data_IF_691144705886
#
_entry.id   IF_691144705886
#
_cell.length_a   1.000
_cell.length_b   1.000
_cell.length_c   1.000
_cell.angle_alpha   90.00
_cell.angle_beta   90.00
_cell.angle_gamma   90.00
#
_symmetry.space_group_name_H-M   'P 1'
#
loop_
_entity.id
_entity.type
_entity.pdbx_description
1 polymer ?
#
# COMPACT_ATOMS: atom_id res chain seq x y z
N UNK A 1 -42.64 -51.68 -1.76
CA UNK A 1 -42.13 -50.17 -0.74
C UNK A 1 -41.28 -49.66 -0.70
N UNK A 2 -41.36 -48.49 -1.72
CA UNK A 2 -40.47 -47.75 -2.38
C UNK A 2 -39.96 -46.63 -0.91
N UNK A 3 -38.93 -46.44 -1.24
CA UNK A 3 -38.42 -45.38 0.08
C UNK A 3 -37.11 -44.93 -1.09
N UNK A 4 -38.11 -43.35 -1.13
CA UNK A 4 -37.00 -42.07 -1.90
C UNK A 4 -36.76 -41.45 -0.77
N UNK A 5 -35.59 -41.38 -0.77
CA UNK A 5 -34.10 -40.88 0.11
C UNK A 5 -33.64 -39.78 -0.78
N UNK A 6 -34.62 -38.83 -0.93
CA UNK A 6 -33.49 -37.53 -1.53
C UNK A 6 -33.12 -36.58 -0.44
N UNK A 7 -31.53 -36.80 -0.30
CA UNK A 7 -30.92 -35.84 0.24
C UNK A 7 -30.10 -35.28 -0.94
N UNK A 8 -30.41 -34.21 -0.82
CA UNK A 8 -29.88 -32.85 -1.80
C UNK A 8 -28.10 -32.66 -1.65
N UNK A 9 -27.66 -33.12 -2.91
CA UNK A 9 -26.38 -32.58 -3.32
C UNK A 9 -26.48 -31.35 -3.45
N UNK A 10 -25.99 -30.11 -2.33
CA UNK A 10 -25.70 -28.91 -2.08
C UNK A 10 -24.13 -29.46 -2.63
N UNK A 11 -24.42 -29.08 -4.06
CA UNK A 11 -23.14 -28.90 -4.75
C UNK A 11 -22.64 -27.33 -3.92
N UNK A 12 -21.80 -27.87 -2.97
CA UNK A 12 -20.93 -26.82 -2.86
C UNK A 12 -19.61 -26.05 -3.71
N UNK A 13 -19.82 -25.51 -4.31
CA UNK A 13 -19.13 -24.94 -5.91
C UNK A 13 -18.12 -24.39 -4.93
N UNK A 14 -16.79 -25.14 -5.06
CA UNK A 14 -15.79 -24.52 -4.94
C UNK A 14 -15.43 -23.46 -5.68
N UNK A 15 -14.97 -22.06 -5.43
CA UNK A 15 -14.58 -21.24 -6.12
C UNK A 15 -13.57 -21.48 -6.76
N UNK A 16 -13.32 -22.17 -7.76
CA UNK A 16 -12.02 -22.20 -8.65
C UNK A 16 -11.33 -21.19 -8.94
N UNK A 17 -10.31 -21.26 -7.87
CA UNK A 17 -8.99 -19.50 -8.08
C UNK A 17 -8.62 -19.83 -9.61
N UNK A 18 -9.34 -19.27 -10.50
CA UNK A 18 -8.69 -19.36 -11.72
C UNK A 18 -7.97 -17.91 -12.46
N UNK A 19 -6.61 -18.63 -12.32
CA UNK A 19 -6.07 -17.32 -12.91
C UNK A 19 -6.34 -16.28 -13.40
N UNK A 20 -7.36 -16.62 -14.41
CA UNK A 20 -8.33 -15.49 -15.28
C UNK A 20 -8.96 -13.96 -14.34
N UNK A 21 -8.63 -14.48 -12.53
CA UNK A 21 -9.18 -13.23 -12.26
C UNK A 21 -8.15 -12.26 -12.44
N UNK A 22 -7.04 -12.85 -12.47
CA UNK A 22 -5.58 -11.58 -12.58
C UNK A 22 -5.77 -11.01 -14.04
N UNK A 23 -6.56 -10.76 -14.62
CA UNK A 23 -7.27 -9.99 -15.82
C UNK A 23 -8.06 -8.78 -15.15
N UNK A 24 -8.38 -8.95 -13.94
CA UNK A 24 -9.51 -8.28 -13.67
C UNK A 24 -8.06 -6.67 -13.01
N UNK A 25 -7.61 -7.63 -12.35
CA UNK A 25 -6.38 -6.45 -11.72
C UNK A 25 -5.44 -5.67 -13.02
N UNK A 26 -4.91 -6.12 -14.20
CA UNK A 26 -4.75 -5.48 -15.22
C UNK A 26 -5.96 -4.50 -15.66
N UNK A 27 -6.74 -4.80 -15.90
CA UNK A 27 -8.24 -3.90 -16.44
C UNK A 27 -8.16 -2.36 -15.20
N UNK A 28 -7.89 -2.89 -13.75
CA UNK A 28 -7.95 -1.59 -12.75
C UNK A 28 -6.21 -1.01 -13.08
N UNK A 29 -5.44 -1.55 -13.31
CA UNK A 29 -4.20 -0.88 -13.65
C UNK A 29 -3.86 -0.25 -14.83
N UNK A 30 -4.69 -0.45 -16.25
CA UNK A 30 -5.18 0.15 -17.06
C UNK A 30 -5.63 1.50 -16.84
N UNK A 31 -7.44 1.39 -16.06
CA UNK A 31 -8.15 2.47 -15.35
C UNK A 31 -7.92 3.15 -14.64
N UNK A 32 -6.39 2.87 -13.60
CA UNK A 32 -5.61 3.51 -13.05
C UNK A 32 -5.42 4.71 -13.81
N UNK A 33 -3.84 3.74 -14.50
CA UNK A 33 -3.72 5.17 -15.95
C UNK A 33 -4.68 6.36 -16.59
N UNK A 34 -6.01 5.88 -16.80
CA UNK A 34 -6.36 6.60 -17.44
C UNK A 34 -7.48 7.69 -16.47
N UNK A 35 -7.85 7.25 -15.50
CA UNK A 35 -7.99 8.17 -14.72
C UNK A 35 -7.12 9.32 -14.09
N UNK A 36 -6.18 8.64 -13.83
CA UNK A 36 -5.13 9.38 -13.42
C UNK A 36 -4.75 11.06 -14.28
N UNK A 37 -4.89 10.21 -15.82
CA UNK A 37 -4.62 11.54 -16.55
C UNK A 37 -5.88 12.44 -17.31
N UNK A 38 -7.12 11.77 -16.84
CA UNK A 38 -8.56 12.57 -16.29
C UNK A 38 -8.37 13.49 -15.48
N UNK A 39 -7.94 13.17 -14.17
CA UNK A 39 -7.68 13.96 -13.05
C UNK A 39 -6.62 14.76 -12.73
N UNK A 40 -5.74 14.60 -13.38
CA UNK A 40 -4.50 15.32 -13.25
C UNK A 40 -4.97 16.73 -14.31
N UNK A 41 -5.55 16.43 -15.38
CA UNK A 41 -6.14 17.58 -16.17
C UNK A 41 -7.35 17.99 -16.19
N UNK A 42 -8.53 18.10 -15.48
CA UNK A 42 -9.71 18.37 -14.89
C UNK A 42 -10.09 18.67 -13.33
N UNK A 43 -9.07 17.92 -12.58
CA UNK A 43 -9.24 18.09 -10.68
C UNK A 43 -7.53 18.30 -10.51
N UNK A 44 -6.71 17.93 -10.94
CA UNK A 44 -5.70 17.62 -9.37
C UNK A 44 -4.42 19.16 -10.22
N UNK A 45 -4.86 19.26 -11.29
CA UNK A 45 -4.32 20.58 -11.35
C UNK A 45 -5.03 21.97 -10.88
N UNK A 46 -6.10 22.39 -11.02
CA UNK A 46 -6.91 23.14 -10.22
C UNK A 46 -6.42 23.23 -8.95
N UNK A 47 -7.01 21.97 -8.47
CA UNK A 47 -6.84 21.96 -7.00
C UNK A 47 -5.16 22.16 -6.53
N UNK A 48 -3.86 21.86 -7.19
CA UNK A 48 -2.46 22.15 -7.33
C UNK A 48 -2.38 23.55 -7.09
N UNK A 49 -2.77 24.49 -8.29
CA UNK A 49 -2.81 25.61 -8.14
C UNK A 49 -3.27 26.46 -7.32
N UNK A 50 -4.44 25.90 -6.50
CA UNK A 50 -5.41 26.33 -6.12
C UNK A 50 -4.63 26.56 -4.39
N UNK A 51 -4.09 25.65 -4.13
CA UNK A 51 -3.39 24.90 -2.94
C UNK A 51 -1.73 25.90 -2.43
N UNK A 52 -1.22 26.21 -3.95
CA UNK A 52 -0.20 27.30 -3.84
C UNK A 52 -0.40 28.03 -4.12
N UNK A 53 -1.74 29.31 -4.50
CA UNK A 53 -1.68 30.43 -4.39
C UNK A 53 -2.10 30.60 -2.79
N UNK A 54 -2.57 29.59 -2.07
CA UNK A 54 -2.97 29.95 -0.86
C UNK A 54 -1.57 30.23 0.34
N UNK A 55 -0.24 29.97 -0.71
CA UNK A 55 1.45 30.32 0.00
C UNK A 55 1.59 31.54 0.02
N UNK A 56 2.68 31.94 0.43
CA UNK A 56 2.98 33.39 0.93
C UNK A 56 3.08 34.30 -0.43
N UNK A 57 3.85 33.61 -1.66
CA UNK A 57 4.27 34.20 -2.52
C UNK A 57 3.42 33.67 -3.62
N UNK A 58 3.38 35.47 -4.64
CA UNK A 58 2.38 34.69 -5.47
C UNK A 58 2.96 34.06 -6.69
N UNK A 59 1.77 33.08 -7.13
CA UNK A 59 2.56 32.02 -8.10
C UNK A 59 3.56 32.47 -9.82
N UNK A 60 4.37 31.92 -9.99
CA UNK A 60 5.20 32.51 -11.29
C UNK A 60 4.82 31.39 -11.70
N UNK A 61 4.01 30.76 -12.87
CA UNK A 61 3.87 29.85 -13.68
C UNK A 61 5.08 29.56 -14.67
N UNK A 62 6.06 30.22 -14.86
CA UNK A 62 7.39 30.68 -16.16
C UNK A 62 8.58 30.16 -15.09
N UNK A 63 8.57 29.93 -13.27
CA UNK A 63 9.58 29.36 -13.10
C UNK A 63 9.71 27.83 -12.75
N UNK A 64 10.71 27.24 -13.06
CA UNK A 64 10.67 25.64 -13.09
C UNK A 64 10.43 25.21 -11.59
N UNK A 65 11.21 25.79 -10.89
CA UNK A 65 10.89 25.06 -9.37
C UNK A 65 9.61 25.07 -8.81
N UNK A 66 8.43 26.20 -9.45
CA UNK A 66 6.98 26.28 -9.39
C UNK A 66 6.56 25.23 -10.32
N UNK A 67 6.63 24.78 -11.53
CA UNK A 67 6.43 23.89 -12.24
C UNK A 67 6.55 22.58 -11.27
N UNK A 68 7.53 21.88 -11.03
CA UNK A 68 8.25 21.16 -10.15
C UNK A 68 6.74 20.92 -9.23
N UNK A 69 6.91 21.79 -8.15
CA UNK A 69 6.05 21.46 -6.95
C UNK A 69 4.83 21.43 -7.33
N UNK A 70 4.30 22.05 -8.42
CA UNK A 70 2.78 21.72 -8.99
C UNK A 70 2.76 20.07 -9.33
N UNK A 71 3.58 19.61 -10.25
CA UNK A 71 4.05 18.16 -10.64
C UNK A 71 4.22 17.32 -9.30
N UNK A 72 4.85 17.25 -8.22
CA UNK A 72 4.74 16.68 -7.16
C UNK A 72 3.83 17.03 -6.41
N UNK A 73 3.35 17.96 -6.36
CA UNK A 73 1.37 18.15 -5.66
C UNK A 73 0.11 17.32 -6.05
N UNK A 74 0.55 17.25 -7.68
CA UNK A 74 -0.31 16.83 -8.37
C UNK A 74 0.15 14.90 -7.89
N UNK A 75 0.84 14.53 -7.93
CA UNK A 75 1.92 12.78 -7.80
C UNK A 75 0.77 12.76 -6.45
N UNK A 76 0.88 14.12 -5.39
CA UNK A 76 0.46 13.40 -3.94
C UNK A 76 -0.73 13.17 -4.22
N UNK A 77 -1.69 14.23 -4.85
CA UNK A 77 -3.12 14.07 -4.68
C UNK A 77 -3.36 12.91 -5.34
N UNK A 78 -3.23 12.33 -6.07
CA UNK A 78 -3.31 10.94 -6.99
C UNK A 78 -3.22 9.79 -6.01
N UNK A 79 -1.69 10.11 -5.41
CA UNK A 79 -1.55 8.71 -4.38
C UNK A 79 -2.51 8.97 -3.59
N UNK A 80 -2.84 10.38 -2.81
CA UNK A 80 -3.58 10.48 -1.36
C UNK A 80 -4.86 10.08 -1.76
N UNK A 81 -5.65 10.53 -2.78
CA UNK A 81 -6.74 9.96 -3.29
C UNK A 81 -6.80 8.34 -3.20
N UNK A 82 -6.20 7.17 -3.80
CA UNK A 82 -5.94 6.05 -4.09
C UNK A 82 -6.18 5.74 -3.07
N UNK A 83 -5.28 6.08 -1.62
CA UNK A 83 -4.61 5.20 -0.38
C UNK A 83 -5.64 5.60 0.85
N UNK A 84 -6.24 6.89 0.70
CA UNK A 84 -7.76 7.30 1.18
C UNK A 84 -8.62 6.24 0.89
N UNK A 85 -9.15 6.29 -0.68
CA UNK A 85 -10.47 5.55 -0.65
C UNK A 85 -9.76 3.78 -0.29
N UNK A 86 -8.48 3.64 -0.68
CA UNK A 86 -8.59 1.83 -0.62
C UNK A 86 -8.31 1.53 0.94
N UNK A 87 -8.01 2.37 1.53
CA UNK A 87 -7.92 2.38 3.53
C UNK A 87 -9.73 2.62 3.63
N UNK A 88 -10.14 3.33 3.35
CA UNK A 88 -11.30 3.40 3.86
C UNK A 88 -12.52 2.26 3.43
N UNK A 89 -12.15 2.08 2.32
CA UNK A 89 -12.87 0.58 1.59
C UNK A 89 -12.45 -1.04 2.67
N UNK A 90 -11.09 -0.54 2.41
CA UNK A 90 -10.45 -1.88 3.71
C UNK A 90 -11.18 -2.19 4.93
N UNK A 91 -11.23 -0.65 5.90
CA UNK A 91 -11.89 -0.74 7.00
C UNK A 91 -13.07 -1.32 7.20
N UNK A 92 -13.85 -0.66 6.25
CA UNK A 92 -15.19 -0.68 5.96
C UNK A 92 -15.78 -2.27 6.12
N UNK A 93 -14.97 -2.97 5.00
CA UNK A 93 -15.00 -4.65 4.92
C UNK A 93 -14.65 -5.43 5.69
N UNK A 94 -13.40 -5.00 6.59
CA UNK A 94 -12.74 -6.13 7.83
C UNK A 94 -13.77 -5.49 9.49
N UNK A 95 -14.04 -4.20 9.58
CA UNK A 95 -14.84 -4.00 10.85
C UNK A 95 -15.75 -5.16 11.47
N UNK A 96 -16.83 -5.69 10.20
CA UNK A 96 -17.32 -6.88 10.59
C UNK A 96 -16.78 -8.18 10.51
N UNK A 97 -15.94 -8.41 10.37
CA UNK A 97 -15.00 -9.55 10.21
C UNK A 97 -14.45 -10.03 11.44
N UNK A 98 -14.83 -11.29 12.39
CA UNK A 98 -14.18 -11.25 13.14
C UNK A 98 -12.60 -11.31 13.27
N UNK A 99 -12.54 -12.15 12.22
CA UNK A 99 -10.96 -12.50 11.85
C UNK A 99 -9.81 -11.25 11.50
N UNK A 100 -10.47 -10.10 11.94
CA UNK A 100 -9.75 -8.64 11.90
C UNK A 100 -9.41 -8.12 13.19
N UNK A 101 -10.04 -9.18 14.09
CA UNK A 101 -9.35 -8.19 15.54
C UNK A 101 -8.65 -10.15 15.94
N UNK A 102 -8.89 -10.93 15.62
CA UNK A 102 -8.14 -12.15 16.24
C UNK A 102 -7.12 -12.60 15.42
N UNK A 103 -6.02 -12.71 15.61
CA UNK A 103 -4.94 -13.26 14.89
C UNK A 103 -5.05 -14.60 14.61
N UNK A 104 -6.08 -15.75 15.65
CA UNK A 104 -5.98 -16.77 15.72
C UNK A 104 -7.06 -17.50 14.23
N UNK A 105 -7.54 -16.27 13.99
CA UNK A 105 -8.34 -16.50 12.51
C UNK A 105 -8.12 -16.71 11.37
N UNK A 106 -6.85 -16.22 11.26
CA UNK A 106 -6.29 -15.82 9.86
C UNK A 106 -6.19 -17.01 9.51
N UNK A 107 -5.89 -18.26 9.42
CA UNK A 107 -5.77 -19.40 8.89
C UNK A 107 -6.73 -20.37 9.17
N UNK A 108 -7.91 -19.91 10.03
CA UNK A 108 -9.38 -20.62 10.08
C UNK A 108 -9.79 -21.31 8.98
N UNK A 109 -9.70 -22.25 8.70
CA UNK A 109 -10.73 -23.05 7.23
C UNK A 109 -10.05 -22.56 5.87
N UNK A 110 -8.22 -22.96 6.39
CA UNK A 110 -7.67 -22.97 5.39
C UNK A 110 -7.31 -24.29 5.10
N UNK A 111 -7.48 -24.49 3.57
CA UNK A 111 -7.37 -23.61 2.55
C UNK A 111 -8.22 -23.49 1.84
N UNK A 112 -9.68 -24.30 2.18
CA UNK A 112 -11.05 -23.23 1.86
C UNK A 112 -11.68 -22.34 2.24
N UNK A 113 -11.41 -21.20 2.52
CA UNK A 113 -11.33 -20.14 2.90
C UNK A 113 -12.59 -19.42 2.03
N UNK A 114 -13.70 -18.70 2.46
CA UNK A 114 -14.76 -18.30 2.16
C UNK A 114 -13.91 -16.75 1.10
N UNK A 115 -13.69 -16.53 0.35
CA UNK A 115 -13.65 -15.69 -0.28
C UNK A 115 -14.67 -14.29 -0.80
N UNK A 116 -14.84 -13.35 -0.13
CA UNK A 116 -15.54 -12.35 -0.06
C UNK A 116 -15.67 -12.16 -1.48
N UNK A 117 -16.85 -11.17 -1.98
CA UNK A 117 -16.64 -10.43 -3.33
C UNK A 117 -15.63 -8.92 -2.91
N UNK A 118 -16.20 -8.71 -2.05
CA UNK A 118 -15.40 -7.51 -1.54
C UNK A 118 -14.10 -7.16 -1.47
N UNK A 119 -13.69 -8.31 -0.26
CA UNK A 119 -12.16 -9.14 -0.78
C UNK A 119 -11.54 -9.27 -1.69
N UNK A 120 -12.24 -10.02 -2.58
CA UNK A 120 -11.43 -10.06 -4.40
C UNK A 120 -11.23 -8.66 -5.05
N UNK A 121 -12.22 -7.91 -5.00
CA UNK A 121 -12.14 -6.78 -5.63
C UNK A 121 -11.40 -5.64 -4.82
N UNK A 122 -10.70 -5.72 -3.95
CA UNK A 122 -9.99 -5.15 -3.12
C UNK A 122 -8.32 -5.69 -2.71
N UNK A 123 -8.07 -6.82 -3.28
CA UNK A 123 -6.80 -8.01 -3.75
C UNK A 123 -6.55 -7.50 -5.52
N UNK A 124 -7.37 -7.19 -6.51
CA UNK A 124 -7.60 -6.82 -7.96
C UNK A 124 -7.42 -5.37 -8.09
N UNK A 125 -7.84 -4.85 -6.95
CA UNK A 125 -7.66 -3.08 -7.22
C UNK A 125 -6.27 -2.93 -6.73
N UNK A 126 -5.45 -3.58 -5.66
CA UNK A 126 -4.35 -3.11 -4.73
C UNK A 126 -3.06 -3.64 -6.17
N UNK A 127 -3.44 -5.44 -6.60
CA UNK A 127 -2.87 -5.15 -7.08
C UNK A 127 -2.51 -4.64 -8.55
N UNK A 128 -3.54 -4.63 -9.16
CA UNK A 128 -3.21 -3.49 -10.25
C UNK A 128 -3.33 -2.26 -10.43
N UNK A 129 -2.86 -1.75 -8.93
CA UNK A 129 -2.13 -0.30 -8.76
C UNK A 129 -0.66 -0.47 -8.87
N UNK A 130 -0.78 -1.41 -7.94
CA UNK A 130 1.10 -1.86 -8.15
C UNK A 130 1.63 -1.80 -9.52
N UNK A 131 0.64 -3.16 -10.19
CA UNK A 131 1.04 -2.80 -11.72
C UNK A 131 1.65 -1.96 -12.23
N UNK A 132 0.23 -0.81 -12.36
CA UNK A 132 0.29 0.58 -12.53
C UNK A 132 1.65 1.39 -12.62
N UNK A 133 1.83 0.89 -10.98
CA UNK A 133 3.24 2.02 -10.09
C UNK A 133 4.26 1.40 -10.77
N UNK A 134 4.24 0.56 -11.05
CA UNK A 134 5.57 -0.28 -11.49
C UNK A 134 6.03 0.56 -12.85
N UNK A 135 4.74 0.78 -13.66
CA UNK A 135 5.02 1.30 -15.05
C UNK A 135 5.32 2.92 -14.55
N UNK A 136 4.64 3.25 -13.67
CA UNK A 136 4.61 4.74 -13.57
C UNK A 136 5.89 5.24 -12.78
N UNK A 137 6.51 4.44 -11.82
CA UNK A 137 8.07 4.43 -11.34
C UNK A 137 8.78 4.36 -12.56
N UNK A 138 8.74 3.95 -13.53
CA UNK A 138 9.73 3.58 -14.78
C UNK A 138 9.50 5.07 -16.01
N UNK A 139 8.85 5.36 -16.00
CA UNK A 139 8.26 6.47 -17.04
C UNK A 139 7.09 7.76 -16.44
N UNK A 140 6.88 7.91 -15.40
CA UNK A 140 6.36 9.00 -15.52
C UNK A 140 6.77 9.95 -13.62
N UNK A 141 6.70 9.06 -12.82
CA UNK A 141 7.29 9.45 -11.28
C UNK A 141 8.91 10.24 -10.96
N UNK A 142 8.94 10.72 -10.47
CA UNK A 142 9.75 11.51 -10.22
C UNK A 142 10.95 10.64 -9.29
N UNK A 143 12.31 10.42 -10.41
CA UNK A 143 13.23 9.55 -9.82
C UNK A 143 13.95 9.75 -8.38
N UNK A 144 14.65 8.94 -7.24
CA UNK A 144 14.54 9.22 -6.27
C UNK A 144 16.24 8.45 -5.64
N UNK A 145 16.38 8.92 -5.01
CA UNK A 145 17.74 7.78 -4.32
C UNK A 145 17.65 6.01 -3.64
N UNK A 146 16.13 6.29 -3.74
CA UNK A 146 15.99 4.85 -3.09
C UNK A 146 14.98 4.22 -4.25
N UNK A 147 15.18 4.61 -5.40
CA UNK A 147 14.52 3.85 -6.72
C UNK A 147 14.48 2.46 -6.17
N UNK A 148 15.39 1.80 -6.15
CA UNK A 148 15.87 0.41 -6.17
C UNK A 148 15.17 -0.41 -5.55
N UNK A 149 15.05 0.26 -4.20
CA UNK A 149 14.55 -0.52 -2.84
C UNK A 149 12.92 -0.24 -3.43
N UNK A 150 12.70 0.76 -3.60
CA UNK A 150 11.23 0.97 -4.07
C UNK A 150 10.42 0.26 -4.97
N UNK A 151 11.38 -0.01 -6.27
CA UNK A 151 11.39 -0.78 -6.95
C UNK A 151 11.10 -2.45 -7.15
N UNK A 152 11.85 -2.80 -6.03
CA UNK A 152 11.42 -3.95 -5.20
C UNK A 152 10.88 -4.38 -4.59
N UNK A 153 10.37 -4.02 -3.89
CA UNK A 153 9.43 -3.50 -2.84
C UNK A 153 7.96 -3.71 -3.73
N UNK A 154 8.08 -2.99 -5.01
CA UNK A 154 6.67 -3.04 -5.57
C UNK A 154 6.66 -4.50 -6.14
N UNK A 155 7.61 -5.27 -6.77
CA UNK A 155 7.63 -6.44 -7.05
C UNK A 155 7.95 -7.46 -6.29
N UNK A 156 7.94 -7.29 -4.97
CA UNK A 156 8.03 -8.19 -3.95
C UNK A 156 6.12 -8.13 -3.21
N UNK A 157 5.70 -7.07 -3.51
CA UNK A 157 4.34 -6.74 -3.09
C UNK A 157 3.78 -7.52 -4.20
N UNK A 158 3.83 -7.54 -5.12
CA UNK A 158 3.01 -7.95 -6.25
C UNK A 158 2.94 -9.63 -6.42
N UNK A 159 4.18 -9.67 -6.23
CA UNK A 159 4.41 -11.23 -5.60
C UNK A 159 3.47 -12.28 -4.61
N UNK A 160 3.87 -11.40 -3.52
CA UNK A 160 3.24 -11.51 -2.16
C UNK A 160 1.29 -11.54 -2.68
N UNK A 161 0.84 -10.45 -3.15
CA UNK A 161 -0.56 -10.62 -3.79
C UNK A 161 -1.04 -11.55 -4.31
N UNK A 162 -0.01 -11.96 -5.00
CA UNK A 162 -0.52 -13.24 -6.16
C UNK A 162 -0.41 -14.31 -5.07
N UNK A 163 0.79 -14.77 -4.96
CA UNK A 163 0.81 -15.84 -3.68
C UNK A 163 0.18 -16.19 -2.25
N UNK A 164 -0.38 -14.63 -1.77
CA UNK A 164 -1.52 -14.62 -1.00
C UNK A 164 -3.33 -14.98 -1.53
N UNK A 165 -3.18 -14.57 -2.73
CA UNK A 165 -4.32 -15.15 -3.63
C UNK A 165 -4.58 -16.53 -4.26
N UNK A 166 -3.16 -16.83 -4.44
CA UNK A 166 -3.22 -18.69 -5.47
C UNK A 166 -3.44 -19.49 -3.92
N UNK A 167 -2.71 -18.61 -2.81
CA UNK A 167 -2.89 -19.82 -1.72
C UNK A 167 -4.06 -19.55 -0.75
N UNK A 168 -4.91 -18.66 -0.95
CA UNK A 168 -6.18 -18.38 -0.16
C UNK A 168 -5.71 -17.72 1.10
N UNK A 169 -4.41 -17.09 1.47
CA UNK A 169 -4.28 -16.27 2.42
C UNK A 169 -5.32 -15.20 2.87
N UNK A 170 -6.07 -14.92 2.35
CA UNK A 170 -6.67 -13.43 2.00
C UNK A 170 -7.22 -12.91 3.11
N UNK A 171 -7.64 -13.54 4.36
CA UNK A 171 -6.88 -12.87 5.34
C UNK A 171 -6.07 -12.02 6.09
N UNK A 172 -5.27 -12.74 6.10
CA UNK A 172 -4.19 -11.86 6.64
C UNK A 172 -3.24 -10.83 5.63
N UNK A 173 -3.33 -11.25 3.91
CA UNK A 173 -3.41 -10.94 3.33
C UNK A 173 -3.91 -9.04 2.81
N UNK A 174 -4.89 -9.35 3.23
CA UNK A 174 -6.02 -7.97 3.37
C UNK A 174 -5.46 -7.17 4.76
N UNK A 175 -5.45 -7.49 5.85
CA UNK A 175 -4.48 -6.81 7.33
C UNK A 175 -3.16 -6.63 6.68
N UNK A 176 -2.19 -7.06 6.08
CA UNK A 176 -0.95 -6.84 5.45
C UNK A 176 -1.48 -5.57 4.60
N UNK A 177 -2.25 -5.72 3.47
CA UNK A 177 -2.60 -4.34 2.60
C UNK A 177 -2.94 -3.18 3.59
N UNK A 178 -4.24 -3.26 4.35
CA UNK A 178 -4.52 -2.16 5.44
C UNK A 178 -3.76 -1.32 6.26
N UNK A 179 -2.63 -2.41 6.48
CA UNK A 179 -1.52 -1.62 7.61
C UNK A 179 -0.25 -1.11 6.94
N UNK A 180 -0.28 -1.31 5.45
CA UNK A 180 0.73 -0.73 4.85
C UNK A 180 -0.04 0.70 4.39
N UNK A 181 -1.11 0.36 3.86
CA UNK A 181 -1.98 1.82 3.02
C UNK A 181 -2.32 2.75 3.79
N UNK A 182 -2.36 2.84 5.73
CA UNK A 182 -2.75 3.49 6.28
C UNK A 182 -2.17 4.37 6.62
N UNK A 183 -0.61 4.31 6.82
CA UNK A 183 0.64 5.47 6.87
C UNK A 183 0.64 6.17 5.76
N UNK A 184 0.49 5.96 3.89
CA UNK A 184 0.84 6.66 3.27
C UNK A 184 -0.18 7.84 2.88
N UNK A 185 -1.26 7.66 3.39
CA UNK A 185 -2.13 9.13 3.70
C UNK A 185 -1.55 10.05 4.07
N UNK A 186 -1.11 9.89 5.67
CA UNK A 186 -0.62 10.87 5.80
C UNK A 186 0.73 11.73 5.74
N UNK A 187 1.22 10.62 4.78
CA UNK A 187 2.82 10.83 4.00
C UNK A 187 2.12 12.10 2.94
N UNK A 188 1.33 11.53 1.91
CA UNK A 188 1.16 12.11 0.58
C UNK A 188 0.20 13.86 1.44
N UNK A 189 -0.34 13.30 2.42
CA UNK A 189 -1.01 14.88 2.77
C UNK A 189 0.04 15.32 3.72
N UNK A 190 0.86 15.26 4.46
CA UNK A 190 2.13 16.16 5.16
C UNK A 190 2.79 16.44 3.52
N UNK A 191 3.21 16.02 2.30
CA UNK A 191 3.33 16.44 1.11
C UNK A 191 2.73 17.61 0.52
N UNK A 192 1.40 17.19 0.32
CA UNK A 192 0.51 18.16 -0.16
C UNK A 192 0.51 19.79 0.99
N UNK A 193 0.79 19.93 1.95
CA UNK A 193 0.26 20.97 3.01
C UNK A 193 1.84 21.40 2.57
N UNK A 194 3.55 20.81 2.63
CA UNK A 194 4.53 21.03 2.60
C UNK A 194 4.72 21.47 1.44
N UNK A 195 3.82 21.45 0.41
CA UNK A 195 3.62 22.09 -1.02
C UNK A 195 3.10 23.37 -1.06
N UNK A 196 2.18 23.40 -0.39
CA UNK A 196 1.46 24.71 -0.13
C UNK A 196 1.67 25.54 1.10
N UNK A 197 3.15 25.59 1.36
CA UNK A 197 3.92 26.00 2.19
C UNK A 197 3.17 26.61 4.05
N UNK A 198 2.09 25.40 4.02
CA UNK A 198 1.34 25.17 5.62
C UNK A 198 2.07 24.23 5.93
N UNK A 199 3.32 25.11 6.94
CA UNK A 199 4.20 24.37 7.48
C UNK A 199 3.73 23.66 8.69
N UNK A 200 3.28 23.97 9.62
CA UNK A 200 2.28 23.64 11.01
C UNK A 200 1.35 22.43 10.53
N UNK A 201 0.96 22.64 9.49
CA UNK A 201 -0.11 21.02 8.90
C UNK A 201 1.02 20.35 8.45
N UNK A 202 1.61 20.46 7.83
CA UNK A 202 2.76 19.74 7.10
C UNK A 202 3.90 18.70 8.37
N UNK A 203 4.03 19.92 9.41
CA UNK A 203 4.52 18.84 10.54
C UNK A 203 3.73 18.28 11.48
N UNK A 204 2.03 18.54 11.44
CA UNK A 204 1.35 17.55 12.31
C UNK A 204 1.00 16.54 11.73
N UNK A 205 0.72 16.38 10.06
CA UNK A 205 0.51 15.37 8.91
C UNK A 205 2.21 14.10 9.21
N UNK A 206 3.43 14.87 9.05
CA UNK A 206 4.49 14.22 8.85
C UNK A 206 4.63 13.54 10.51
N UNK A 207 4.55 13.58 11.58
CA UNK A 207 4.43 13.53 13.05
C UNK A 207 3.73 12.05 13.12
N UNK A 208 2.29 12.37 12.68
CA UNK A 208 0.90 11.11 12.64
C UNK A 208 1.93 10.13 11.48
N UNK A 209 1.93 10.42 10.40
CA UNK A 209 3.01 9.79 9.91
C UNK A 209 4.44 8.83 10.38
N UNK A 210 5.12 9.42 11.16
CA UNK A 210 5.91 8.74 12.01
C UNK A 210 5.56 7.40 12.68
N UNK A 211 4.46 8.67 13.78
CA UNK A 211 3.75 7.43 14.32
C UNK A 211 3.14 6.03 13.43
N UNK A 212 2.39 6.48 12.98
CA UNK A 212 1.51 5.05 12.19
C UNK A 212 2.44 4.56 11.72
N UNK A 213 3.64 5.15 10.81
CA UNK A 213 4.72 4.14 10.44
C UNK A 213 5.57 3.14 11.42
N UNK A 214 6.09 3.92 12.55
CA UNK A 214 6.27 3.07 14.00
C UNK A 214 5.65 1.66 14.04
N UNK A 215 4.04 2.50 14.69
CA UNK A 215 2.79 1.64 14.98
C UNK A 215 2.43 0.19 14.17
N UNK A 216 2.12 0.54 12.77
CA UNK A 216 1.67 -0.65 11.74
C UNK A 216 2.82 -1.52 11.39
N UNK A 217 4.08 -0.64 10.90
CA UNK A 217 4.94 -1.47 10.16
C UNK A 217 6.25 -1.91 10.54
N UNK A 218 6.61 -1.26 11.75
CA UNK A 218 7.13 -1.59 12.52
C UNK A 218 7.32 -2.37 14.55
N UNK A 219 6.12 -2.42 14.68
CA UNK A 219 5.15 -2.95 16.01
C UNK A 219 4.49 -4.03 15.64
N UNK A 220 3.21 -3.88 14.79
CA UNK A 220 2.13 -4.45 14.58
C UNK A 220 2.42 -5.69 13.68
N UNK A 221 2.77 -5.03 12.52
CA UNK A 221 3.51 -6.43 11.22
C UNK A 221 4.44 -7.25 11.77
N UNK A 222 5.55 -6.95 12.60
CA UNK A 222 6.50 -8.17 13.20
C UNK A 222 5.75 -8.61 13.85
N UNK A 223 5.22 -8.26 15.14
CA UNK A 223 4.76 -8.94 16.08
C UNK A 223 3.95 -9.57 15.77
N UNK A 224 2.66 -8.98 15.11
CA UNK A 224 1.31 -9.22 14.91
C UNK A 224 1.58 -10.82 13.73
N UNK A 225 1.97 -10.19 12.42
CA UNK A 225 1.65 -10.65 11.35
C UNK A 225 2.54 -11.78 11.08
N UNK A 226 4.06 -11.20 10.79
CA UNK A 226 4.69 -12.83 10.82
C UNK A 226 4.97 -13.08 11.97
N UNK A 227 4.43 -12.86 13.14
CA UNK A 227 4.44 -13.87 14.23
C UNK A 227 3.50 -14.81 14.30
N UNK A 228 2.43 -14.63 13.47
CA UNK A 228 1.18 -15.26 12.59
C UNK A 228 1.82 -16.10 11.96
N UNK A 229 2.12 -15.67 10.76
CA UNK A 229 2.41 -16.77 9.88
C UNK A 229 3.92 -17.62 9.70
N UNK A 230 4.51 -17.30 11.52
CA UNK A 230 5.34 -17.76 11.58
C UNK A 230 5.29 -19.36 12.54
N UNK A 231 4.00 -18.97 13.44
CA UNK A 231 3.66 -19.45 14.48
C UNK A 231 2.49 -20.45 13.73
N UNK A 232 1.15 -19.59 13.97
CA UNK A 232 -0.10 -20.49 13.71
C UNK A 232 -0.15 -20.64 12.22
N UNK A 233 0.59 -20.70 11.41
CA UNK A 233 0.16 -21.11 9.99
C UNK A 233 0.79 -22.80 10.20
N UNK A 234 2.23 -22.71 11.41
CA UNK A 234 3.14 -24.16 11.51
C UNK A 234 1.45 -25.35 11.62
N UNK A 235 0.43 -25.02 12.43
CA UNK A 235 -1.00 -25.85 12.51
C UNK A 235 -1.80 -26.26 11.18
N UNK A 236 -1.65 -25.33 10.08
CA UNK A 236 -2.38 -25.38 9.38
C UNK A 236 -1.50 -26.39 7.47
N UNK A 237 -0.18 -26.17 7.81
CA UNK A 237 0.80 -26.77 6.95
C UNK A 237 1.48 -27.93 6.84
N UNK A 238 1.33 -29.06 6.18
CA UNK A 238 2.20 -29.92 6.25
C UNK A 238 3.49 -30.09 6.20
N UNK A 239 4.57 -29.87 7.02
CA UNK A 239 6.14 -29.70 7.35
C UNK A 239 6.53 -30.45 6.65
N UNK A 240 6.08 -32.05 6.31
CA UNK A 240 6.74 -33.29 6.15
C UNK A 240 7.02 -33.12 4.41
N UNK A 241 5.62 -32.35 3.82
CA UNK A 241 5.41 -31.92 2.06
C UNK A 241 6.79 -31.14 1.84
N UNK A 242 7.07 -31.01 0.91
CA UNK A 242 7.83 -30.02 -0.28
C UNK A 242 6.89 -29.03 -0.24
N UNK A 243 5.57 -28.99 -0.47
CA UNK A 243 4.51 -27.78 -0.50
C UNK A 243 4.83 -26.54 0.29
N UNK A 244 4.02 -27.37 1.25
CA UNK A 244 4.22 -26.70 2.62
C UNK A 244 5.35 -26.44 3.36
N UNK A 245 6.49 -26.92 3.61
CA UNK A 245 8.16 -26.30 3.35
C UNK A 245 8.46 -25.06 2.87
N UNK A 246 8.20 -25.39 1.15
CA UNK A 246 8.20 -24.41 0.72
C UNK A 246 7.67 -22.91 0.71
N UNK A 247 6.11 -23.35 1.07
CA UNK A 247 5.11 -22.37 1.12
C UNK A 247 5.17 -21.65 2.69
N UNK A 248 5.54 -22.11 3.15
CA UNK A 248 6.25 -21.80 4.94
C UNK A 248 7.09 -20.71 4.99
N UNK A 249 8.27 -21.55 4.45
CA UNK A 249 9.41 -20.60 3.92
C UNK A 249 9.40 -19.27 2.66
N UNK A 250 9.09 -19.34 1.79
CA UNK A 250 8.83 -18.66 0.88
C UNK A 250 7.87 -17.61 1.38
N UNK A 251 6.71 -17.54 1.86
CA UNK A 251 6.01 -16.30 2.35
C UNK A 251 6.71 -15.58 3.60
N UNK A 252 7.60 -16.22 4.56
CA UNK A 252 7.74 -15.88 5.32
C UNK A 252 9.30 -14.75 4.82
N UNK A 253 9.79 -15.20 4.26
CA UNK A 253 10.82 -14.92 3.74
C UNK A 253 11.04 -13.38 3.20
N UNK A 254 9.72 -13.40 2.15
CA UNK A 254 9.26 -12.38 1.75
C UNK A 254 8.36 -11.11 2.34
N UNK A 255 8.26 -11.58 3.57
CA UNK A 255 7.65 -10.36 4.29
C UNK A 255 8.97 -10.06 5.29
N UNK A 256 9.62 -10.78 5.34
CA UNK A 256 11.05 -10.59 6.17
C UNK A 256 11.49 -9.29 5.63
N UNK A 257 11.86 -9.70 4.38
CA UNK A 257 12.13 -8.71 3.04
C UNK A 257 11.82 -7.27 2.84
N UNK A 258 10.45 -7.50 3.73
CA UNK A 258 9.40 -6.01 3.45
C UNK A 258 10.02 -5.40 4.46
N UNK A 259 10.07 -6.02 5.52
CA UNK A 259 10.74 -5.55 6.83
C UNK A 259 11.18 -4.86 7.35
N UNK A 260 12.45 -5.65 6.29
CA UNK A 260 14.14 -5.06 5.80
C UNK A 260 13.59 -3.81 5.31
N UNK A 261 13.20 -3.47 4.34
CA UNK A 261 12.70 -2.37 3.47
C UNK A 261 12.01 -1.42 4.48
N UNK A 262 11.19 -1.38 5.40
CA UNK A 262 10.23 -0.85 6.81
C UNK A 262 11.32 -0.30 7.40
N UNK A 263 12.42 -1.21 8.06
CA UNK A 263 13.62 -0.85 8.85
C UNK A 263 14.71 0.29 8.05
N UNK A 264 14.30 0.20 6.94
CA UNK A 264 15.42 1.04 5.63
C UNK A 264 14.71 2.70 5.63
N UNK A 265 13.70 2.32 5.29
CA UNK A 265 12.63 3.66 5.67
C UNK A 265 12.52 4.58 7.01
N UNK A 266 12.75 3.65 7.87
CA UNK A 266 12.26 4.22 9.13
C UNK A 266 13.67 5.05 9.23
N UNK A 267 14.96 4.52 9.07
CA UNK A 267 16.02 5.19 9.45
C UNK A 267 16.32 6.70 8.69
N UNK A 268 15.50 6.81 6.85
CA UNK A 268 14.89 8.01 6.82
C UNK A 268 14.18 8.90 7.13
N UNK A 269 12.89 8.25 7.61
CA UNK A 269 12.10 9.03 8.43
C UNK A 269 12.60 9.64 9.81
N UNK A 270 13.29 8.77 10.78
CA UNK A 270 14.09 8.79 11.76
C UNK A 270 15.33 10.64 11.47
N UNK A 271 16.04 10.65 10.06
CA UNK A 271 17.10 11.80 9.80
C UNK A 271 16.12 12.90 9.31
N UNK A 272 14.79 12.83 8.80
CA UNK A 272 13.79 13.87 8.74
C UNK A 272 13.49 14.37 9.43
N UNK A 273 13.32 13.65 10.86
CA UNK A 273 12.75 13.92 12.05
C UNK A 273 14.23 14.84 12.76
N UNK A 274 15.42 14.47 12.94
CA UNK A 274 16.57 14.74 13.07
C UNK A 274 16.57 16.23 12.45
N UNK A 275 16.59 16.19 10.96
CA UNK A 275 16.29 17.93 10.26
C UNK A 275 15.14 18.45 11.11
N UNK A 276 13.99 18.02 10.71
CA UNK A 276 13.08 19.33 11.62
C UNK A 276 13.54 19.53 13.07
N UNK A 277 13.78 19.00 13.82
CA UNK A 277 14.24 19.12 15.24
C UNK A 277 15.21 20.64 14.98
N UNK A 278 16.26 20.32 14.14
CA UNK A 278 17.38 21.69 13.67
C UNK A 278 16.78 22.31 12.81
N UNK A 279 15.54 22.48 12.09
CA UNK A 279 15.11 23.66 11.37
C UNK A 279 13.75 24.54 12.24
N UNK A 280 13.87 24.12 13.49
CA UNK A 280 12.76 24.92 14.20
C UNK A 280 11.67 24.14 14.12
N UNK A 281 11.17 23.35 13.45
CA UNK A 281 9.76 22.52 13.42
C UNK A 281 9.38 22.66 12.33
N UNK A 282 10.33 22.99 10.86
CA UNK A 282 10.22 23.13 9.80
C UNK A 282 10.01 21.93 8.81
N UNK A 283 9.24 21.09 8.15
CA UNK A 283 9.77 19.87 7.20
C UNK A 283 10.80 20.29 6.25
N UNK A 284 12.10 19.72 6.47
CA UNK A 284 12.91 20.35 5.00
C UNK A 284 12.84 19.69 3.68
N UNK A 285 13.48 19.68 2.86
CA UNK A 285 13.13 18.99 1.55
C UNK A 285 13.53 17.41 1.74
N UNK A 286 12.78 16.82 1.11
CA UNK A 286 13.11 14.64 1.13
C UNK A 286 14.47 14.46 0.86
N UNK A 287 15.10 13.76 1.66
CA UNK A 287 16.30 13.22 1.95
C UNK A 287 16.98 12.41 0.67
N UNK A 288 15.58 11.96 -0.48
CA UNK A 288 15.88 11.11 -0.69
C UNK A 288 15.76 11.63 -2.92
N UNK A 289 14.96 12.90 -2.68
CA UNK A 289 15.40 13.77 -3.92
C UNK A 289 16.33 14.48 -3.91
N UNK A 290 16.91 13.76 -5.62
CA UNK A 290 18.23 14.31 -5.81
C UNK A 290 18.56 15.84 -5.80
N UNK A 291 19.70 16.61 -5.20
CA UNK A 291 20.11 17.57 -5.05
C UNK A 291 20.47 18.06 -6.11
N UNK A 292 19.43 18.18 -7.94
CA UNK A 292 19.83 18.61 -9.05
C UNK A 292 20.34 20.52 -8.58
N UNK A 293 21.50 20.63 -7.67
CA UNK A 293 21.76 22.17 -7.66
C UNK A 293 23.32 22.07 -6.53
N UNK A 294 23.91 20.94 -7.34
CA UNK A 294 25.07 21.19 -6.47
C UNK A 294 26.51 20.97 -7.25
N UNK A 295 26.18 21.39 -8.78
CA UNK A 295 26.80 21.74 -9.51
C UNK A 295 26.63 22.54 -11.05
N UNK A 296 26.65 23.92 -10.83
CA UNK A 296 26.96 24.75 -11.69
C UNK A 296 27.51 26.13 -10.96
#
# INVERSE_FOLDING_TARGET
>A
MESVSSRGGDTVVKPSMEVWHFQIAVYFAFGFFFLRLVLDRYVFQRIALWLLSTGSAPIKLNDAATRAKIVKCKESLWKLLYYAACDFFVLQVIYHEPWSRDIKLYFHGWPNQELKLSIKLYYMCQCGFYVYGVAALLAWETRRKDFAVMMSHHVITIILLSYSYLTSFFRIGAIILALHDASDVFMETAKIFKYSEKEFGASVCFALFAVSWLLLRLIYFPFWIIRATSIELLDYLDMTSAEGTLMYYSFNTMLLMLLVFHIYWWYLICAMIVRLLKNRGKVGEDIRSDSEDDDD
#
